data_IF_482149568299
#
_entry.id   IF_482149568299
#
_cell.length_a   1.000
_cell.length_b   1.000
_cell.length_c   1.000
_cell.angle_alpha   90.00
_cell.angle_beta   90.00
_cell.angle_gamma   90.00
#
_symmetry.space_group_name_H-M   'P 1'
#
loop_
_entity.id
_entity.type
_entity.pdbx_description
1 polymer ?
#
# COMPACT_ATOMS: atom_id res chain seq x y z
N UNK A 1 -2.93 38.14 12.51
CA UNK A 1 -1.67 36.96 12.94
C UNK A 1 -2.15 35.52 12.36
N UNK A 2 -1.71 35.63 10.74
CA UNK A 2 -2.12 34.63 9.58
C UNK A 2 -1.42 33.30 10.44
N UNK A 3 -2.23 32.39 10.35
CA UNK A 3 -1.70 30.96 10.64
C UNK A 3 -0.86 30.47 9.44
N UNK A 4 0.84 30.62 10.47
CA UNK A 4 1.39 29.79 8.51
C UNK A 4 1.12 28.09 8.95
N UNK A 5 0.43 27.17 8.31
CA UNK A 5 0.08 25.85 8.73
C UNK A 5 1.53 25.50 8.55
N UNK A 6 2.05 24.90 9.87
CA UNK A 6 3.25 24.00 10.43
C UNK A 6 3.46 23.24 8.86
N UNK A 7 4.87 23.24 8.54
CA UNK A 7 5.00 22.79 7.52
C UNK A 7 5.41 21.03 7.80
N UNK A 8 5.83 20.48 9.15
CA UNK A 8 5.75 19.17 9.51
C UNK A 8 4.06 18.91 9.20
N UNK A 9 3.09 19.61 9.80
CA UNK A 9 2.02 18.87 9.73
C UNK A 9 1.85 18.83 8.13
N UNK A 10 2.12 19.69 7.58
CA UNK A 10 1.49 19.45 5.93
C UNK A 10 2.24 18.29 5.44
N UNK A 11 3.75 17.96 5.83
CA UNK A 11 4.30 16.79 5.44
C UNK A 11 3.54 15.34 5.83
N UNK A 12 3.50 15.22 7.26
CA UNK A 12 2.87 14.42 7.33
C UNK A 12 1.47 13.94 7.14
N UNK A 13 0.80 14.78 6.39
CA UNK A 13 -0.61 14.61 6.00
C UNK A 13 0.03 14.04 4.36
N UNK A 14 0.75 15.12 3.69
CA UNK A 14 0.89 14.41 2.71
C UNK A 14 1.32 12.93 2.50
N UNK A 15 2.29 12.44 3.58
CA UNK A 15 3.14 11.41 3.76
C UNK A 15 1.84 10.24 3.96
N UNK A 16 0.80 10.81 4.93
CA UNK A 16 -0.24 9.54 4.80
C UNK A 16 -1.47 9.53 4.00
N UNK A 17 -1.29 10.78 2.91
CA UNK A 17 -2.35 10.18 1.80
C UNK A 17 -1.62 9.55 0.89
N UNK A 18 0.34 9.48 0.74
CA UNK A 18 0.82 8.70 -0.41
C UNK A 18 0.58 7.50 0.21
N UNK A 19 0.97 7.19 1.31
CA UNK A 19 0.59 5.80 2.04
C UNK A 19 -0.68 5.00 1.76
N UNK A 20 -2.38 5.96 1.96
CA UNK A 20 -3.13 5.35 1.15
C UNK A 20 -3.40 4.78 0.25
N UNK A 21 -2.78 5.96 -0.79
CA UNK A 21 -2.50 5.53 -2.32
C UNK A 21 -2.21 4.35 -2.76
N UNK A 22 -0.96 3.84 -1.77
CA UNK A 22 0.06 2.72 -2.10
C UNK A 22 -0.61 1.68 -0.86
N UNK A 23 -1.01 1.95 -0.49
CA UNK A 23 -2.20 0.58 0.45
C UNK A 23 -3.42 -0.02 -0.60
N UNK A 24 -4.03 1.07 -0.89
CA UNK A 24 -5.08 0.93 -1.92
C UNK A 24 -4.73 0.34 -3.37
N UNK A 25 -3.37 0.53 -3.88
CA UNK A 25 -2.71 0.21 -4.84
C UNK A 25 -2.40 -1.45 -5.11
N UNK A 26 -1.79 -1.52 -3.85
CA UNK A 26 -1.21 -2.79 -3.20
C UNK A 26 -2.43 -4.10 -3.09
N UNK A 27 -4.03 -3.60 -2.30
CA UNK A 27 -5.18 -4.14 -2.47
C UNK A 27 -5.52 -4.67 -4.13
N UNK A 28 -5.41 -4.02 -4.28
CA UNK A 28 -6.03 -3.87 -5.86
C UNK A 28 -5.48 -4.93 -6.96
N UNK A 29 -3.79 -4.79 -6.62
CA UNK A 29 -2.58 -6.10 -7.23
C UNK A 29 -3.06 -6.94 -6.55
N UNK A 30 -3.15 -7.16 -5.56
CA UNK A 30 -3.94 -8.69 -4.95
C UNK A 30 -4.95 -9.15 -5.40
N UNK A 31 -6.31 -8.19 -5.31
CA UNK A 31 -7.53 -8.49 -6.20
C UNK A 31 -7.41 -9.58 -7.83
N UNK A 32 -6.95 -8.46 -8.07
CA UNK A 32 -5.91 -8.91 -9.83
C UNK A 32 -5.55 -10.20 -9.66
N UNK A 33 -4.78 -10.51 -8.84
CA UNK A 33 -3.99 -11.75 -8.72
C UNK A 33 -4.48 -12.89 -8.06
N UNK A 34 -6.16 -12.50 -7.99
CA UNK A 34 -7.02 -13.65 -7.07
C UNK A 34 -6.36 -14.29 -5.63
N UNK A 35 -5.27 -13.65 -4.75
CA UNK A 35 -4.89 -13.81 -3.61
C UNK A 35 -5.83 -12.96 -2.89
N UNK A 36 -6.56 -14.15 -2.21
CA UNK A 36 -7.00 -13.75 -0.60
C UNK A 36 -6.77 -13.10 0.61
N UNK A 37 -6.29 -12.02 0.95
CA UNK A 37 -5.84 -11.92 1.63
C UNK A 37 -6.97 -11.60 3.14
N UNK A 38 -6.68 -11.89 4.53
CA UNK A 38 -7.61 -11.28 5.06
C UNK A 38 -8.24 -10.01 5.59
N UNK A 39 -9.30 -9.37 5.98
CA UNK A 39 -9.91 -7.95 5.93
C UNK A 39 -8.98 -7.05 5.80
N UNK A 40 -8.57 -5.97 4.55
CA UNK A 40 -7.39 -5.31 5.13
C UNK A 40 -7.78 -4.15 6.32
N UNK A 41 -9.14 -4.02 6.72
CA UNK A 41 -9.29 -3.16 7.85
C UNK A 41 -8.69 -3.89 9.08
N UNK A 42 -8.18 -5.77 9.07
CA UNK A 42 -7.24 -5.62 10.61
C UNK A 42 -5.92 -5.62 9.64
N UNK A 43 -5.57 -5.57 8.99
CA UNK A 43 -4.40 -6.16 8.39
C UNK A 43 -3.23 -5.19 8.00
N UNK A 44 -3.94 -3.88 7.79
CA UNK A 44 -3.28 -2.67 7.09
C UNK A 44 -3.33 -1.38 7.98
N UNK A 45 -1.98 -1.41 8.88
CA UNK A 45 -1.48 0.37 9.44
C UNK A 45 -0.92 1.10 8.85
N UNK A 46 -1.75 2.63 8.54
CA UNK A 46 -0.89 3.44 8.38
C UNK A 46 0.01 4.34 9.54
N UNK A 47 1.34 4.20 9.53
CA UNK A 47 1.51 4.57 10.26
C UNK A 47 1.77 6.66 10.35
N UNK A 48 1.32 7.51 11.63
CA UNK A 48 1.46 8.74 11.02
C UNK A 48 2.93 9.47 10.39
N UNK A 49 4.11 8.34 10.45
CA UNK A 49 4.90 8.98 9.30
C UNK A 49 4.96 8.25 8.09
N UNK A 50 3.85 8.00 7.66
CA UNK A 50 2.97 7.33 6.55
C UNK A 50 3.94 6.04 5.70
N UNK A 51 4.06 5.24 7.18
CA UNK A 51 4.40 4.01 6.59
C UNK A 51 3.04 2.98 6.58
N UNK A 52 3.39 2.13 5.34
CA UNK A 52 1.90 1.08 5.18
C UNK A 52 2.60 0.37 6.05
N UNK A 53 2.23 -0.83 7.08
CA UNK A 53 2.20 -2.12 7.70
C UNK A 53 0.91 -2.87 7.45
N UNK A 54 1.41 -4.06 7.00
CA UNK A 54 0.74 -5.26 6.50
C UNK A 54 0.91 -6.47 6.95
N UNK A 55 0.17 -7.04 7.50
CA UNK A 55 -0.01 -8.42 8.66
C UNK A 55 -0.96 -9.23 7.67
N UNK A 56 0.12 -10.43 7.38
CA UNK A 56 -0.41 -11.07 6.60
C UNK A 56 -0.89 -12.46 7.49
N UNK A 57 -2.26 -13.05 6.64
CA UNK A 57 -1.85 -14.79 7.68
C UNK A 57 -0.95 -15.45 6.84
N UNK A 58 -1.16 -16.55 7.37
CA UNK A 58 0.22 -17.74 6.53
C UNK A 58 -0.29 -18.14 5.44
N UNK A 59 0.42 -17.81 4.72
CA UNK A 59 0.09 -17.91 2.96
C UNK A 59 0.94 -19.26 2.81
N UNK A 60 -0.05 -20.02 1.47
CA UNK A 60 0.74 -21.26 1.04
C UNK A 60 1.72 -21.03 0.04
N UNK A 61 2.63 -21.58 -0.01
CA UNK A 61 3.79 -21.88 -1.54
C UNK A 61 3.38 -20.85 -2.94
N UNK A 62 1.91 -21.63 -3.21
CA UNK A 62 1.45 -21.09 -4.39
C UNK A 62 0.86 -19.57 -3.94
N UNK A 63 0.29 -19.43 -3.53
CA UNK A 63 -0.23 -17.79 -2.81
C UNK A 63 1.27 -16.69 -2.70
N UNK A 64 2.10 -17.53 -2.28
CA UNK A 64 3.26 -16.35 -2.20
C UNK A 64 3.93 -16.23 -3.45
N UNK A 65 3.37 -16.93 -4.58
CA UNK A 65 4.09 -17.08 -6.08
C UNK A 65 3.10 -16.11 -6.44
N UNK A 66 1.89 -16.29 -6.38
CA UNK A 66 0.98 -15.39 -7.02
C UNK A 66 1.22 -14.09 -6.14
N UNK A 67 1.62 -14.05 -4.98
CA UNK A 67 1.89 -12.14 -4.82
C UNK A 67 3.75 -11.89 -5.34
N UNK A 68 4.18 -12.50 -5.45
CA UNK A 68 5.22 -12.20 -5.60
C UNK A 68 5.45 -11.96 -7.21
N UNK A 69 4.02 -12.60 -8.34
CA UNK A 69 3.76 -11.95 -9.78
C UNK A 69 3.19 -10.63 -9.67
N UNK A 70 2.25 -10.46 -8.14
CA UNK A 70 1.13 -9.51 -8.42
C UNK A 70 2.06 -8.19 -8.32
N UNK A 71 2.96 -8.37 -7.21
CA UNK A 71 4.10 -7.10 -7.39
C UNK A 71 5.29 -7.13 -8.09
N UNK A 72 5.48 -8.14 -8.79
CA UNK A 72 6.50 -7.78 -9.79
C UNK A 72 6.59 -6.63 -10.69
N UNK A 73 7.63 -5.74 -10.86
CA UNK A 73 7.47 -5.08 -12.20
C UNK A 73 6.26 -4.99 -12.99
N UNK A 74 5.12 -4.27 -13.02
CA UNK A 74 4.32 -3.87 -14.00
C UNK A 74 5.33 -3.41 -14.84
N UNK A 75 5.43 -3.98 -16.34
CA UNK A 75 5.63 -3.35 -17.50
C UNK A 75 4.85 -1.80 -17.86
N UNK A 76 5.38 -0.98 -17.05
CA UNK A 76 5.04 0.34 -17.44
C UNK A 76 5.40 1.21 -18.04
N UNK A 77 7.04 0.50 -18.31
CA UNK A 77 8.16 1.38 -19.04
C UNK A 77 8.17 1.16 -20.26
N UNK A 78 7.11 0.34 -21.44
CA UNK A 78 7.31 0.35 -22.58
C UNK A 78 7.15 2.03 -23.65
N UNK A 79 8.51 2.61 -23.76
CA UNK A 79 8.24 3.22 -24.64
C UNK A 79 7.70 3.15 -26.27
N UNK A 80 6.82 3.30 -26.61
CA UNK A 80 6.08 3.43 -28.03
C UNK A 80 6.24 4.86 -28.71
#
# INVERSE_FOLDING_TARGET
MTGYPNPMAAAAIAGRRQASAAAHQFTSALVAAEVELPDPVEGFRITPTGTVLVQLRPLLPTELLLLALALGPTDQDSPT
#
